data_IF_937312276359
#
_entry.id   IF_937312276359
#
_cell.length_a   1.000
_cell.length_b   1.000
_cell.length_c   1.000
_cell.angle_alpha   90.00
_cell.angle_beta   90.00
_cell.angle_gamma   90.00
#
_symmetry.space_group_name_H-M   'P 1'
#
loop_
_entity.id
_entity.type
_entity.pdbx_description
1 polymer ?
#
# COMPACT_ATOMS: atom_id res chain seq x y z
N UNK A 1 -7.50 -17.95 15.29
CA UNK A 1 -8.17 -16.45 14.51
C UNK A 1 -8.28 -17.50 13.20
N UNK A 2 -9.64 -17.79 12.48
CA UNK A 2 -9.09 -17.85 11.29
C UNK A 2 -9.76 -16.56 10.50
N UNK A 3 -8.97 -15.78 9.87
CA UNK A 3 -8.60 -15.01 8.87
C UNK A 3 -9.60 -15.45 7.73
N UNK A 4 -11.09 -15.14 7.60
CA UNK A 4 -11.73 -15.46 6.15
C UNK A 4 -10.28 -14.96 4.89
N UNK A 5 -10.53 -15.72 3.94
CA UNK A 5 -9.21 -15.46 2.95
C UNK A 5 -9.90 -13.65 2.44
N UNK A 6 -9.41 -12.83 2.14
CA UNK A 6 -9.96 -11.33 1.83
C UNK A 6 -10.79 -11.71 0.25
N UNK A 7 -11.70 -11.07 0.13
CA UNK A 7 -12.10 -11.12 -1.09
C UNK A 7 -11.31 -10.64 -1.96
N UNK A 8 -10.95 -10.82 -3.32
CA UNK A 8 -10.08 -10.24 -4.27
C UNK A 8 -10.87 -8.77 -4.58
N UNK A 9 -12.20 -8.71 -4.47
CA UNK A 9 -12.70 -7.20 -4.63
C UNK A 9 -13.02 -5.98 -3.96
N UNK A 10 -12.70 -6.90 -2.20
CA UNK A 10 -12.64 -5.75 -1.76
C UNK A 10 -10.82 -5.51 -1.50
N UNK A 11 -10.34 -6.32 -2.18
CA UNK A 11 -8.59 -5.63 -2.16
C UNK A 11 -8.59 -4.95 -3.40
N UNK A 12 -9.28 -5.23 -4.59
CA UNK A 12 -9.54 -4.06 -5.28
C UNK A 12 -9.87 -3.01 -5.16
N UNK A 13 -10.93 -3.22 -4.21
CA UNK A 13 -11.62 -1.71 -3.91
C UNK A 13 -11.05 -0.36 -3.40
N UNK A 14 -9.66 -1.04 -2.44
CA UNK A 14 -9.48 -0.68 -1.50
C UNK A 14 -7.65 0.06 -2.35
N UNK A 15 -7.38 -0.53 -3.38
CA UNK A 15 -6.81 -0.30 -4.14
C UNK A 15 -7.22 1.32 -5.15
N UNK A 16 -8.54 0.78 -5.51
CA UNK A 16 -9.01 2.07 -6.34
C UNK A 16 -9.59 3.12 -5.49
N UNK A 17 -9.90 2.76 -3.83
CA UNK A 17 -9.81 4.06 -3.49
C UNK A 17 -8.88 4.57 -2.79
N UNK A 18 -7.64 3.95 -2.20
CA UNK A 18 -5.63 4.34 -2.37
C UNK A 18 -5.77 5.31 -3.44
N UNK A 19 -5.62 4.90 -5.16
CA UNK A 19 -5.28 5.57 -5.80
C UNK A 19 -6.21 6.94 -6.48
N UNK A 20 -7.11 6.62 -6.21
CA UNK A 20 -8.16 7.90 -6.53
C UNK A 20 -7.79 9.17 -5.07
N UNK A 21 -7.82 8.87 -4.32
CA UNK A 21 -7.08 9.73 -3.09
C UNK A 21 -5.72 10.18 -3.15
N UNK A 22 -4.74 9.18 -3.81
CA UNK A 22 -3.63 9.38 -3.68
C UNK A 22 -2.88 8.89 -4.99
N UNK A 23 -2.43 10.13 -5.66
CA UNK A 23 -1.78 9.50 -6.85
C UNK A 23 -0.48 9.37 -6.65
N UNK A 24 0.31 8.55 -7.46
CA UNK A 24 1.95 8.49 -7.59
C UNK A 24 2.54 9.80 -7.06
N UNK A 25 3.54 8.95 -6.17
CA UNK A 25 4.25 10.48 -5.72
C UNK A 25 3.63 11.56 -4.48
N UNK A 26 2.74 10.59 -3.77
CA UNK A 26 2.39 11.31 -2.80
C UNK A 26 3.21 10.87 -1.48
N UNK A 27 3.59 11.82 -0.63
CA UNK A 27 4.47 11.80 0.69
C UNK A 27 3.53 10.64 1.11
N UNK A 28 4.02 9.42 1.98
CA UNK A 28 3.56 8.48 3.14
C UNK A 28 4.74 7.89 4.46
N UNK A 29 4.07 7.57 5.11
CA UNK A 29 4.86 6.89 6.32
C UNK A 29 4.73 5.48 5.94
N UNK A 30 5.69 4.83 5.51
CA UNK A 30 5.70 2.83 5.93
C UNK A 30 6.46 2.50 6.69
N UNK A 31 5.43 1.83 7.51
CA UNK A 31 5.90 0.70 8.62
C UNK A 31 7.00 -0.40 8.04
N UNK A 32 7.99 -0.52 8.19
CA UNK A 32 9.04 -1.82 7.97
C UNK A 32 8.72 -3.02 8.59
N UNK A 33 9.27 -4.19 8.31
CA UNK A 33 9.26 -5.61 9.05
C UNK A 33 9.86 -6.04 10.20
N UNK A 34 10.64 -4.67 10.76
CA UNK A 34 11.46 -4.04 11.70
C UNK A 34 10.80 -3.19 12.93
N UNK A 35 9.72 -3.38 12.09
CA UNK A 35 8.76 -2.14 13.31
C UNK A 35 8.88 -0.26 13.26
N UNK A 36 10.18 -0.07 12.46
CA UNK A 36 10.41 1.42 12.23
C UNK A 36 9.21 1.85 10.78
N UNK A 37 9.40 2.95 11.51
CA UNK A 37 8.57 3.88 10.08
C UNK A 37 9.56 4.99 9.49
N UNK A 38 9.58 4.65 8.00
CA UNK A 38 10.05 5.53 7.30
C UNK A 38 9.09 6.47 6.19
N UNK A 39 9.57 7.46 6.59
CA UNK A 39 8.76 8.73 5.43
C UNK A 39 9.67 8.70 3.70
N UNK A 40 8.47 8.22 2.65
CA UNK A 40 8.87 7.83 1.71
C UNK A 40 7.75 8.47 0.61
N UNK A 41 7.70 7.87 -1.10
CA UNK A 41 6.99 8.81 -1.57
C UNK A 41 6.19 7.62 -2.77
N UNK A 42 5.00 7.58 -2.91
CA UNK A 42 4.65 6.33 -4.05
C UNK A 42 5.30 6.55 -4.77
N UNK A 43 5.83 5.48 -5.77
CA UNK A 43 6.41 5.32 -7.13
C UNK A 43 5.46 5.17 -7.98
N UNK A 44 4.87 4.12 -7.81
CA UNK A 44 3.31 4.02 -8.44
C UNK A 44 1.96 3.61 -8.21
N UNK A 45 0.84 3.62 -8.31
CA UNK A 45 -0.73 3.77 -8.15
C UNK A 45 -0.16 2.13 -7.34
N UNK A 46 -1.72 2.13 -6.47
CA UNK A 46 -1.48 0.75 -5.78
C UNK A 46 -1.90 -0.15 -6.18
N UNK A 47 -1.73 -1.87 -6.95
CA UNK A 47 -2.31 -2.76 -7.08
C UNK A 47 -2.68 -3.91 -7.01
N UNK A 48 -3.35 -4.78 -6.93
CA UNK A 48 -3.63 -5.91 -6.57
C UNK A 48 -2.74 -7.29 -6.95
N UNK A 49 -1.76 -7.62 -5.94
CA UNK A 49 -0.66 -8.52 -6.46
C UNK A 49 -1.12 -10.05 -6.02
N UNK A 50 -1.57 -10.94 -7.23
CA UNK A 50 -1.55 -12.27 -7.05
C UNK A 50 -2.96 -12.51 -6.61
N UNK A 51 -3.47 -11.09 -7.33
CA UNK A 51 -5.58 -11.49 -6.72
C UNK A 51 -5.55 -11.70 -5.56
N UNK A 52 -4.85 -11.11 -4.59
CA UNK A 52 -5.04 -11.50 -3.15
C UNK A 52 -4.64 -10.43 -2.12
N UNK A 53 -4.05 -9.53 -2.89
CA UNK A 53 -3.38 -8.95 -1.37
C UNK A 53 -2.91 -7.07 -2.19
N UNK A 54 -3.16 -6.07 -1.86
CA UNK A 54 -3.25 -4.56 -2.37
C UNK A 54 -1.99 -4.44 -1.82
N UNK A 55 -0.96 -4.01 -2.73
CA UNK A 55 0.04 -3.82 -2.47
C UNK A 55 0.47 -2.70 -3.49
N UNK A 56 1.94 -1.63 -3.44
CA UNK A 56 2.28 -0.76 -3.72
C UNK A 56 3.98 -0.44 -3.75
N UNK A 57 4.53 -0.06 -4.65
CA UNK A 57 5.74 0.47 -4.94
C UNK A 57 6.19 1.74 -4.44
N UNK A 58 7.22 2.05 -3.68
CA UNK A 58 7.57 3.09 -3.19
C UNK A 58 9.13 3.59 -3.57
N UNK A 59 9.61 5.09 -3.20
CA UNK A 59 11.09 5.37 -4.04
C UNK A 59 11.91 4.99 -2.63
N UNK A 60 13.24 4.57 -3.27
CA UNK A 60 14.24 4.29 -2.14
C UNK A 60 13.70 2.85 -1.44
N UNK A 61 12.66 1.55 -1.71
CA UNK A 61 12.37 0.89 -1.09
C UNK A 61 12.28 -0.29 -2.09
N UNK A 62 13.07 -1.41 -1.88
CA UNK A 62 13.00 -2.74 -2.45
C UNK A 62 11.75 -3.34 -2.36
N UNK A 63 11.03 -3.94 -3.66
CA UNK A 63 10.16 -4.46 -3.65
C UNK A 63 8.69 -3.55 -3.18
N UNK A 64 7.87 -4.67 -3.59
CA UNK A 64 6.30 -3.58 -2.76
C UNK A 64 6.12 -4.03 -1.53
N UNK A 65 5.59 -3.25 -1.21
CA UNK A 65 4.53 -3.40 0.57
C UNK A 65 3.14 -3.41 0.38
N UNK A 66 2.65 -4.14 1.37
CA UNK A 66 1.11 -4.35 1.48
C UNK A 66 0.43 -3.20 1.89
N UNK A 67 -0.13 -2.17 1.42
CA UNK A 67 -1.16 -1.25 1.25
C UNK A 67 -1.30 -0.81 3.09
N UNK A 68 -1.56 -1.76 3.63
CA UNK A 68 -1.98 -1.68 5.30
C UNK A 68 -0.73 -1.17 6.05
N UNK A 69 0.49 -1.38 5.20
CA UNK A 69 1.77 -0.66 5.94
C UNK A 69 1.86 1.00 5.26
N UNK A 70 1.31 1.22 4.87
CA UNK A 70 1.31 2.60 4.16
C UNK A 70 0.02 3.22 4.44
N UNK A 71 0.76 4.81 4.93
CA UNK A 71 -0.25 5.73 5.55
C UNK A 71 0.19 7.24 4.81
N UNK A 72 -0.89 8.24 4.57
CA UNK A 72 -0.66 9.03 3.54
C UNK A 72 0.12 10.08 4.62
N UNK A 73 1.04 10.54 4.82
CA UNK A 73 1.35 12.01 5.50
C UNK A 73 1.41 13.16 4.39
N UNK A 74 -0.25 13.98 4.09
CA UNK A 74 -1.11 14.52 3.80
C UNK A 74 -0.22 15.48 4.79
N UNK A 75 0.41 17.10 4.16
CA UNK A 75 0.02 18.29 4.93
C UNK A 75 -0.81 18.69 5.55
#
# INVERSE_FOLDING_TARGET
MSRTPPNPADEQHRCDVWNFKHPAGTRVALRKDDGTTQETVTESEAMLLGGHTAVIWLKNVSGAYALDRVRAIQP
#
